data_IF_790133503290
#
_entry.id   IF_790133503290
#
_cell.length_a   1.000
_cell.length_b   1.000
_cell.length_c   1.000
_cell.angle_alpha   90.00
_cell.angle_beta   90.00
_cell.angle_gamma   90.00
#
_symmetry.space_group_name_H-M   'P 1'
#
loop_
_entity.id
_entity.type
_entity.pdbx_description
1 polymer ?
#
# COMPACT_ATOMS: atom_id res chain seq x y z
N UNK A 1 -7.29 -9.94 7.61
CA UNK A 1 -7.95 -9.08 7.44
C UNK A 1 -8.52 -8.34 5.47
N UNK A 2 -9.73 -7.57 4.95
CA UNK A 2 -9.31 -7.40 4.17
C UNK A 2 -8.91 -6.02 4.50
N UNK A 3 -9.12 -5.63 2.75
CA UNK A 3 -8.65 -3.76 3.06
C UNK A 3 -9.83 -2.87 3.47
N UNK A 4 -10.85 -3.32 3.36
CA UNK A 4 -12.37 -3.12 4.15
C UNK A 4 -12.42 -2.45 5.58
N UNK A 5 -12.04 -3.75 6.35
CA UNK A 5 -11.76 -4.30 7.31
C UNK A 5 -10.82 -3.44 8.19
N UNK A 6 -9.71 -3.03 7.07
CA UNK A 6 -8.48 -2.67 8.19
C UNK A 6 -8.90 -0.62 7.88
N UNK A 7 -9.83 -0.54 7.05
CA UNK A 7 -10.29 1.04 7.26
C UNK A 7 -11.44 1.30 7.86
N UNK A 8 -12.31 0.07 8.71
CA UNK A 8 -13.06 0.27 9.73
C UNK A 8 -12.01 0.60 10.98
N UNK A 9 -11.10 -0.46 10.90
CA UNK A 9 -10.40 -0.10 12.22
C UNK A 9 -9.79 1.03 12.14
N UNK A 10 -8.96 1.82 10.98
CA UNK A 10 -8.19 2.72 10.88
C UNK A 10 -9.57 4.17 11.32
N UNK A 11 -10.89 4.02 10.59
CA UNK A 11 -12.00 5.05 11.09
C UNK A 11 -12.47 4.83 12.11
N UNK A 12 -12.33 4.20 13.16
CA UNK A 12 -12.38 3.97 14.79
C UNK A 12 -11.43 4.24 15.46
N UNK A 13 -9.66 4.77 15.15
CA UNK A 13 -8.84 5.04 15.64
C UNK A 13 -8.52 6.44 15.37
N UNK A 14 -8.95 7.38 14.20
CA UNK A 14 -7.90 8.37 13.86
C UNK A 14 -9.75 9.11 13.75
N UNK A 15 -9.30 10.46 13.90
CA UNK A 15 -10.35 11.96 13.15
C UNK A 15 -10.17 12.12 12.47
N UNK A 16 -8.72 11.85 11.40
CA UNK A 16 -8.90 11.78 9.67
C UNK A 16 -9.43 11.79 9.01
N UNK A 17 -9.62 12.01 7.74
CA UNK A 17 -10.22 11.22 6.84
C UNK A 17 -9.50 10.23 6.26
N UNK A 18 -10.16 8.84 6.06
CA UNK A 18 -10.34 7.75 5.69
C UNK A 18 -10.61 7.10 4.16
N UNK A 19 -10.29 7.24 3.49
CA UNK A 19 -10.24 6.63 1.95
C UNK A 19 -9.59 5.33 1.53
N UNK A 20 -10.40 4.42 1.15
CA UNK A 20 -9.95 3.18 0.61
C UNK A 20 -9.93 3.90 -1.06
N UNK A 21 -8.95 3.12 -1.49
CA UNK A 21 -8.00 3.36 -3.28
C UNK A 21 -8.22 1.96 -3.69
N UNK A 22 -9.12 1.75 -4.41
CA UNK A 22 -8.89 0.46 -5.77
C UNK A 22 -8.86 0.53 -6.72
N UNK A 23 -8.75 -0.05 -7.97
CA UNK A 23 -8.71 -0.30 -9.31
C UNK A 23 -8.36 0.79 -9.50
N UNK A 24 -7.04 1.51 -9.04
CA UNK A 24 -6.11 2.68 -9.47
C UNK A 24 -5.46 1.89 -11.11
N UNK A 25 -4.87 2.80 -11.58
CA UNK A 25 -4.27 2.67 -12.87
C UNK A 25 -2.94 3.02 -12.71
N UNK A 26 -2.03 2.95 -13.47
CA UNK A 26 -0.52 2.76 -12.92
C UNK A 26 -0.35 4.64 -12.71
N UNK A 27 -0.53 4.98 -13.28
CA UNK A 27 -0.52 6.57 -13.30
C UNK A 27 -0.96 7.07 -11.87
N UNK A 28 -2.38 6.67 -11.94
CA UNK A 28 -3.34 6.94 -10.42
C UNK A 28 -2.14 6.61 -9.30
N UNK A 29 -2.05 5.38 -9.28
CA UNK A 29 -0.51 5.04 -8.38
C UNK A 29 0.53 6.09 -8.41
N UNK A 30 0.93 6.21 -8.73
CA UNK A 30 2.34 7.16 -9.68
C UNK A 30 2.24 8.78 -8.68
N UNK A 31 0.92 9.18 -9.28
CA UNK A 31 0.26 10.30 -8.59
C UNK A 31 -0.12 9.91 -6.85
N UNK A 32 -0.26 9.32 -6.43
CA UNK A 32 -0.71 9.18 -4.91
C UNK A 32 0.95 8.52 -4.35
N UNK A 33 1.89 8.18 -5.20
CA UNK A 33 3.40 7.64 -4.87
C UNK A 33 4.28 9.14 -4.52
N UNK A 34 4.09 10.04 -5.34
CA UNK A 34 4.24 11.51 -5.48
C UNK A 34 4.39 12.08 -4.32
N UNK A 35 2.82 12.01 -3.48
CA UNK A 35 2.34 12.45 -2.35
C UNK A 35 2.33 11.94 -1.12
N UNK A 36 3.20 10.89 -0.79
CA UNK A 36 3.51 10.17 0.00
C UNK A 36 5.00 10.45 1.21
N UNK A 37 5.18 11.79 0.37
CA UNK A 37 6.32 12.19 1.06
C UNK A 37 5.27 13.37 2.23
N UNK A 38 4.54 13.71 1.69
CA UNK A 38 3.80 14.76 2.42
C UNK A 38 3.70 14.61 3.94
N UNK A 39 4.09 15.17 5.04
CA UNK A 39 3.26 14.82 6.33
C UNK A 39 1.91 15.25 6.65
N UNK A 40 1.44 15.44 5.81
CA UNK A 40 -0.38 15.61 5.90
C UNK A 40 -0.98 14.34 5.44
N UNK A 41 -0.22 13.22 4.77
CA UNK A 41 -0.65 12.56 4.20
C UNK A 41 -0.21 11.09 4.68
N UNK A 42 -0.86 9.70 4.81
CA UNK A 42 -0.13 8.36 5.31
C UNK A 42 -0.80 7.56 4.76
N UNK A 43 -0.29 6.48 3.92
CA UNK A 43 -0.65 5.37 2.92
C UNK A 43 -0.33 4.49 3.68
N UNK A 44 -1.44 3.34 3.42
CA UNK A 44 -0.88 1.56 3.92
C UNK A 44 -1.63 1.02 2.38
N UNK A 45 -0.57 -0.02 2.47
CA UNK A 45 -0.85 -0.34 1.30
C UNK A 45 -1.30 -1.98 1.57
N UNK A 46 -2.00 -2.43 0.53
CA UNK A 46 -2.71 -3.83 0.89
C UNK A 46 -1.59 -4.34 -0.51
N UNK A 47 -0.72 -5.84 -0.42
CA UNK A 47 -0.39 -6.42 -1.74
C UNK A 47 -0.31 -7.92 -1.73
N UNK A 48 0.11 -8.46 -2.21
CA UNK A 48 0.69 -10.29 -2.05
C UNK A 48 1.82 -9.99 -2.12
N UNK A 49 2.62 -10.78 -1.36
CA UNK A 49 3.88 -10.74 -1.13
C UNK A 49 4.53 -11.91 -2.39
N UNK A 50 4.09 -12.57 -2.38
CA UNK A 50 4.21 -13.60 -3.78
C UNK A 50 5.13 -12.91 -4.85
N UNK A 51 3.86 -11.36 -5.61
CA UNK A 51 4.73 -10.70 -6.56
C UNK A 51 6.20 -10.03 -6.09
N UNK A 52 6.37 -10.16 -5.07
CA UNK A 52 7.57 -9.52 -5.09
C UNK A 52 9.05 -10.13 -4.02
N UNK A 53 7.98 -11.65 -3.81
CA UNK A 53 9.23 -12.52 -3.56
C UNK A 53 9.35 -13.67 -3.78
N UNK A 54 8.50 -14.17 -5.02
CA UNK A 54 7.66 -15.34 -5.53
C UNK A 54 7.13 -16.51 -4.55
N UNK A 55 6.81 -15.54 -3.18
CA UNK A 55 6.01 -16.52 -2.80
C UNK A 55 5.28 -15.57 -1.08
N UNK A 56 4.28 -16.19 -0.75
CA UNK A 56 3.70 -15.93 0.71
C UNK A 56 2.52 -15.17 -0.19
N UNK A 57 1.52 -14.85 1.30
CA UNK A 57 -0.11 -14.41 1.18
C UNK A 57 0.33 -12.69 1.04
N UNK A 58 -1.30 -12.28 0.94
CA UNK A 58 -1.65 -10.88 1.25
C UNK A 58 -0.76 -10.36 2.73
N UNK A 59 0.38 -8.58 2.46
CA UNK A 59 0.63 -8.38 3.37
C UNK A 59 0.21 -7.02 3.20
N UNK A 60 0.01 -5.85 4.44
CA UNK A 60 -0.03 -4.56 4.96
C UNK A 60 1.19 -4.19 5.38
N UNK A 61 1.28 -3.04 5.05
CA UNK A 61 2.28 -2.18 5.43
C UNK A 61 2.00 -0.65 4.72
N UNK A 62 2.95 0.56 5.97
CA UNK A 62 2.80 1.38 5.11
C UNK A 62 3.97 1.52 4.18
N UNK A 63 3.35 2.89 4.18
CA UNK A 63 4.46 3.90 3.17
C UNK A 63 4.95 4.87 3.56
N UNK A 64 6.80 4.45 3.46
CA UNK A 64 7.40 5.41 4.23
C UNK A 64 7.92 7.23 3.43
N UNK A 65 7.69 6.74 2.18
CA UNK A 65 7.82 7.63 0.92
C UNK A 65 7.83 7.59 -0.38
N UNK A 66 8.53 7.95 -1.23
CA UNK A 66 8.68 7.61 -3.00
C UNK A 66 9.71 8.46 -3.01
N UNK A 67 11.08 7.67 -3.93
CA UNK A 67 12.13 8.73 -4.65
C UNK A 67 11.94 9.23 -5.86
N UNK A 68 11.51 10.20 -6.39
CA UNK A 68 10.98 10.16 -7.85
C UNK A 68 12.03 9.81 -8.86
N UNK A 69 13.37 10.20 -8.26
CA UNK A 69 14.52 10.39 -9.00
C UNK A 69 14.63 9.00 -9.63
N UNK A 70 14.61 8.27 -8.62
CA UNK A 70 14.90 6.23 -9.19
C UNK A 70 13.48 5.47 -8.98
N UNK A 71 11.84 6.09 -9.11
CA UNK A 71 11.15 5.37 -8.83
C UNK A 71 10.82 4.17 -8.11
N UNK A 72 11.18 4.35 -6.76
CA UNK A 72 11.26 3.90 -5.98
C UNK A 72 10.40 4.31 -4.73
N UNK A 73 9.80 2.96 -4.18
CA UNK A 73 8.84 3.38 -3.01
C UNK A 73 9.48 2.84 -1.87
N UNK A 74 9.31 3.60 -0.86
CA UNK A 74 9.68 2.89 0.50
C UNK A 74 8.62 2.07 1.17
N UNK A 75 9.11 1.22 1.87
CA UNK A 75 7.96 0.52 2.18
C UNK A 75 8.73 -0.04 3.91
N UNK A 76 7.67 0.08 4.86
CA UNK A 76 8.35 0.04 6.36
C UNK A 76 7.29 -1.16 6.55
N UNK A 77 8.04 -2.32 6.09
CA UNK A 77 7.22 -3.64 6.70
C UNK A 77 7.25 -3.74 7.96
N UNK A 78 6.39 -3.86 8.33
CA UNK A 78 6.03 -4.06 10.22
C UNK A 78 6.49 -5.63 10.03
N UNK A 79 6.79 -6.91 9.27
CA UNK A 79 7.05 -7.69 9.51
C UNK A 79 8.63 -7.65 9.42
N UNK A 80 9.34 -8.02 11.42
CA UNK A 80 10.91 -7.81 11.57
C UNK A 80 11.56 -8.31 10.83
N UNK A 81 11.28 -9.72 10.07
CA UNK A 81 11.97 -10.56 9.34
C UNK A 81 12.44 -9.14 8.33
N UNK A 82 11.81 -9.29 7.37
CA UNK A 82 11.95 -8.29 6.15
C UNK A 82 12.41 -6.91 6.44
N UNK A 83 11.94 -6.22 7.51
CA UNK A 83 12.38 -4.75 7.95
C UNK A 83 12.19 -3.53 7.00
N UNK A 84 12.07 -2.06 6.82
CA UNK A 84 11.83 -1.69 5.73
C UNK A 84 12.49 -1.56 4.75
N UNK A 85 12.06 -1.43 3.17
CA UNK A 85 12.82 -1.81 1.96
C UNK A 85 12.40 -1.02 1.20
N UNK A 86 13.07 -0.86 0.27
CA UNK A 86 13.03 0.07 -0.97
C UNK A 86 12.75 -0.89 -2.50
N UNK A 87 11.72 -0.46 -3.07
CA UNK A 87 10.93 -1.60 -3.77
C UNK A 87 10.84 -0.32 -5.43
N UNK A 88 10.90 -1.08 -6.97
CA UNK A 88 10.12 -0.46 -7.72
C UNK A 88 9.20 -0.44 -7.75
N UNK A 89 8.19 0.88 -8.17
CA UNK A 89 7.33 1.70 -8.08
C UNK A 89 6.21 0.46 -8.42
N UNK A 90 6.52 0.18 -9.94
CA UNK A 90 5.49 -0.75 -10.91
C UNK A 90 5.51 -1.96 -10.63
N UNK A 91 6.57 -2.67 -10.10
CA UNK A 91 6.70 -3.73 -8.91
C UNK A 91 5.80 -3.78 -8.30
N UNK A 92 6.05 -3.08 -6.97
CA UNK A 92 4.87 -2.48 -5.84
C UNK A 92 3.98 -3.05 -6.28
N UNK A 93 2.81 -1.51 -7.38
CA UNK A 93 1.60 -1.78 -8.36
C UNK A 93 1.38 -3.21 -8.63
N UNK A 94 1.95 -3.83 -9.39
CA UNK A 94 1.58 -5.08 -10.06
C UNK A 94 1.34 -6.28 -8.57
N UNK A 95 1.65 -5.59 -7.53
CA UNK A 95 1.68 -6.76 -6.32
C UNK A 95 0.30 -6.32 -5.32
N UNK A 96 0.01 -4.98 -5.65
CA UNK A 96 -1.15 -4.58 -4.90
C UNK A 96 -2.58 -4.49 -6.05
N UNK A 97 -2.61 -4.68 -7.71
CA UNK A 97 -3.25 -4.96 -8.17
C UNK A 97 -3.95 -6.29 -8.46
N UNK A 98 -4.09 -7.03 -7.48
CA UNK A 98 -4.02 -8.80 -7.82
C UNK A 98 -5.47 -8.47 -6.94
N UNK A 99 -6.36 -9.69 -7.10
CA UNK A 99 -7.22 -10.05 -6.15
C UNK A 99 -6.81 -10.37 -4.79
N UNK A 100 -7.57 -9.78 -4.20
CA UNK A 100 -7.60 -10.79 -2.49
C UNK A 100 -8.73 -12.14 -2.33
N UNK A 101 -7.61 -12.89 -1.80
CA UNK A 101 -8.70 -14.18 -1.95
C UNK A 101 -9.82 -14.36 -0.33
N UNK A 102 -9.27 -13.33 0.63
CA UNK A 102 -10.38 -12.92 2.10
C UNK A 102 -11.53 -12.46 1.42
N UNK A 103 -11.61 -11.28 0.06
CA UNK A 103 -12.30 -10.91 0.13
C UNK A 103 -12.99 -10.26 -1.44
N UNK A 104 -12.87 -11.02 -2.43
CA UNK A 104 -13.03 -11.55 -3.43
C UNK A 104 -12.71 -9.75 -4.24
N UNK A 105 -12.29 -8.87 -3.86
CA UNK A 105 -12.04 -7.89 -4.63
C UNK A 105 -10.68 -7.33 -4.58
N UNK A 106 -9.94 -6.43 -5.63
CA UNK A 106 -9.02 -6.26 -5.71
C UNK A 106 -8.33 -5.73 -4.19
N UNK A 107 -6.58 -5.85 -3.98
CA UNK A 107 -6.21 -4.97 -2.80
C UNK A 107 -6.02 -3.71 -3.46
N UNK A 108 -5.21 -2.80 -2.71
CA UNK A 108 -5.38 -1.34 -3.06
C UNK A 108 -4.53 -0.47 -1.90
N UNK A 109 -4.78 0.78 -1.89
CA UNK A 109 -4.48 1.76 -0.62
C UNK A 109 -5.32 2.24 0.10
N UNK A 110 -5.19 2.38 1.34
CA UNK A 110 -5.73 3.50 2.26
C UNK A 110 -4.66 4.66 2.86
N UNK A 111 -5.59 5.24 2.27
CA UNK A 111 -5.25 7.05 2.32
C UNK A 111 -6.20 7.38 3.74
N UNK A 112 -5.12 8.06 4.50
CA UNK A 112 -5.25 8.80 5.73
C UNK A 112 -4.88 10.35 5.53
N UNK A 113 -6.02 11.15 5.84
CA UNK A 113 -5.53 12.83 5.58
C UNK A 113 -6.81 13.69 6.90
#
# INVERSE_FOLDING_TARGET
>A
LTLDEVAEVARSKTKRKVSVLRNLTAEEFLAHMKRANDPGRRYIINFTRERIFGAGAGHFSPIGGYMDAEDMVFVLDVNQRYKPWLIERERLFSAMDTIDSDGDRKRGLLLIE
#
